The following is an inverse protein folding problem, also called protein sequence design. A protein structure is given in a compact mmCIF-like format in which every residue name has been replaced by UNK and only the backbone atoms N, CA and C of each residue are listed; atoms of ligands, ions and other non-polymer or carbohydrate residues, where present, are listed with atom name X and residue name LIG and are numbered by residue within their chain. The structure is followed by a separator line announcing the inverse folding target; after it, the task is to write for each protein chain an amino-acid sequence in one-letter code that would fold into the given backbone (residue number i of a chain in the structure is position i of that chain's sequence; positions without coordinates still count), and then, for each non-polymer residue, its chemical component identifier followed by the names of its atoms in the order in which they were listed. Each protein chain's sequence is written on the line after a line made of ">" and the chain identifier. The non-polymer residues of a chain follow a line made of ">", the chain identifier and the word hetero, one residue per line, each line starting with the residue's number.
data_IF_986123475131
#
_entry.id   IF_986123475131
#
_cell.length_a   1.000
_cell.length_b   1.000
_cell.length_c   1.000
_cell.angle_alpha   90.00
_cell.angle_beta   90.00
_cell.angle_gamma   90.00
#
_symmetry.space_group_name_H-M   'P 1'
#
loop_
_entity.id
_entity.type
_entity.pdbx_description
1 polymer ?
#
# COMPACT_ATOMS: atom_id res chain seq x y z
N UNK A 1 11.94 -21.03 7.16
CA UNK A 1 11.62 -19.71 5.40
C UNK A 1 12.11 -20.44 4.40
N UNK A 2 11.17 -20.80 3.10
CA UNK A 2 11.60 -21.69 2.15
C UNK A 2 12.85 -20.48 1.14
N UNK A 3 13.19 -21.34 0.18
CA UNK A 3 13.91 -20.60 -0.04
C UNK A 3 13.42 -19.07 -1.48
N UNK A 4 12.15 -19.54 -1.52
CA UNK A 4 11.24 -18.53 -2.32
C UNK A 4 11.16 -17.45 -1.58
N UNK A 5 10.94 -17.34 -0.12
CA UNK A 5 10.42 -16.44 0.08
C UNK A 5 11.61 -15.93 0.94
N UNK A 6 12.60 -16.44 1.12
CA UNK A 6 14.34 -15.59 1.46
C UNK A 6 14.38 -15.09 0.26
N UNK A 7 14.68 -15.23 -0.87
CA UNK A 7 14.43 -14.75 -2.20
C UNK A 7 13.58 -13.43 -2.52
N UNK A 8 12.19 -13.49 -2.12
CA UNK A 8 11.38 -12.36 -2.03
C UNK A 8 11.54 -11.42 -1.54
N UNK A 9 12.11 -11.49 0.05
CA UNK A 9 12.57 -10.88 1.20
C UNK A 9 13.65 -9.71 1.15
N UNK A 10 14.99 -10.64 0.31
CA UNK A 10 16.24 -10.24 0.05
C UNK A 10 15.90 -8.84 -0.89
N UNK A 11 14.99 -9.48 -2.21
CA UNK A 11 15.02 -8.92 -3.95
C UNK A 11 14.18 -7.64 -2.91
N UNK A 12 13.15 -7.34 -2.38
CA UNK A 12 12.24 -6.45 -1.96
C UNK A 12 13.43 -5.01 -1.45
N UNK A 13 14.41 -5.88 -0.23
CA UNK A 13 14.74 -4.61 0.78
C UNK A 13 15.74 -4.25 -0.35
N UNK A 14 16.23 -5.01 -1.39
CA UNK A 14 17.50 -4.40 -2.41
C UNK A 14 16.67 -3.39 -2.97
N UNK A 15 15.32 -3.48 -3.44
CA UNK A 15 14.87 -2.96 -4.40
C UNK A 15 14.41 -1.38 -4.45
N UNK A 16 14.02 -1.58 -2.87
CA UNK A 16 13.81 -0.49 -2.35
C UNK A 16 14.87 0.58 -1.55
N UNK A 17 16.12 0.13 -1.34
CA UNK A 17 16.91 0.68 -1.21
C UNK A 17 17.66 1.06 -1.87
N UNK A 18 18.09 0.16 -3.06
CA UNK A 18 19.44 0.82 -3.83
C UNK A 18 18.07 1.19 -5.39
N UNK A 19 17.15 0.44 -5.59
CA UNK A 19 16.26 0.85 -6.57
C UNK A 19 16.28 -0.30 -7.84
N UNK A 20 15.00 -0.30 -8.05
CA UNK A 20 14.86 -1.54 -9.20
C UNK A 20 16.06 -1.46 -10.61
N UNK A 21 16.80 -0.83 -11.10
CA UNK A 21 17.31 -0.47 -12.16
C UNK A 21 18.85 -1.04 -11.90
N UNK A 22 19.22 -0.37 -10.39
CA UNK A 22 20.86 -0.72 -10.06
C UNK A 22 20.71 -2.00 -9.39
N UNK A 23 19.96 -2.76 -8.97
CA UNK A 23 19.74 -4.15 -8.29
C UNK A 23 19.42 -4.90 -9.57
N UNK A 24 20.59 -6.24 -9.72
CA UNK A 24 20.79 -7.14 -10.13
C UNK A 24 20.31 -8.72 -9.40
N UNK A 25 20.13 -9.62 -9.97
CA UNK A 25 19.84 -11.10 -9.95
C UNK A 25 21.23 -11.39 -9.04
N UNK A 26 22.11 -11.29 -9.53
CA UNK A 26 23.34 -11.86 -8.99
C UNK A 26 23.41 -11.35 -7.49
N UNK A 27 23.57 -9.90 -7.40
CA UNK A 27 23.46 -9.33 -6.09
C UNK A 27 22.16 -9.93 -5.02
N UNK A 28 21.29 -9.88 -5.53
CA UNK A 28 20.08 -11.11 -4.56
C UNK A 28 20.50 -12.45 -4.08
N UNK A 29 21.16 -13.26 -4.91
CA UNK A 29 21.43 -14.46 -5.22
C UNK A 29 22.24 -14.30 -3.72
N UNK A 30 23.35 -13.64 -4.01
CA UNK A 30 24.48 -13.41 -2.94
C UNK A 30 24.14 -12.53 -1.66
N UNK A 31 23.31 -11.93 -1.52
CA UNK A 31 22.17 -11.52 -0.03
C UNK A 31 21.20 -12.70 0.68
N UNK A 32 20.66 -13.47 -0.63
CA UNK A 32 19.73 -14.21 -0.17
C UNK A 32 20.71 -15.44 0.37
N UNK A 33 22.12 -15.69 0.27
CA UNK A 33 23.05 -17.09 0.21
C UNK A 33 22.22 -17.96 -0.85
N UNK A 34 22.10 -17.69 -1.81
CA UNK A 34 21.76 -18.90 -2.94
C UNK A 34 22.34 -18.97 -4.16
N UNK A 35 22.08 -19.72 -4.55
CA UNK A 35 22.44 -20.09 -6.29
C UNK A 35 21.81 -19.01 -7.02
N UNK A 36 22.60 -18.38 -8.26
CA UNK A 36 22.22 -17.55 -9.17
C UNK A 36 21.01 -18.56 -10.29
N UNK A 37 21.11 -20.05 -9.99
CA UNK A 37 20.17 -20.85 -10.56
C UNK A 37 19.34 -20.95 -10.05
N UNK A 38 19.00 -20.94 -8.86
CA UNK A 38 17.89 -21.50 -7.43
C UNK A 38 16.91 -20.04 -8.05
N UNK A 39 17.84 -18.76 -8.05
CA UNK A 39 16.61 -17.76 -8.44
C UNK A 39 16.34 -17.80 -9.94
N UNK A 40 16.63 -18.39 -11.11
CA UNK A 40 15.97 -18.81 -12.12
C UNK A 40 15.11 -20.15 -12.61
N UNK A 41 15.00 -20.78 -11.25
CA UNK A 41 14.62 -21.85 -11.01
C UNK A 41 12.93 -21.35 -10.18
N UNK A 42 12.94 -20.09 -9.55
CA UNK A 42 11.92 -19.77 -9.20
C UNK A 42 10.81 -18.85 -10.28
N UNK A 43 11.88 -18.00 -10.94
CA UNK A 43 11.53 -16.73 -11.55
C UNK A 43 12.38 -16.44 -12.52
N UNK A 44 11.69 -16.36 -14.23
CA UNK A 44 11.90 -16.57 -15.16
C UNK A 44 12.86 -15.43 -15.58
N UNK A 45 12.60 -14.21 -14.95
CA UNK A 45 13.87 -12.63 -14.80
C UNK A 45 14.05 -11.95 -13.38
N UNK A 46 13.99 -10.60 -13.81
CA UNK A 46 14.34 -9.74 -13.07
C UNK A 46 12.70 -8.99 -12.25
N UNK A 47 12.07 -9.05 -13.75
CA UNK A 47 10.39 -8.41 -13.64
C UNK A 47 9.97 -9.17 -13.03
N UNK A 48 9.82 -10.55 -13.31
CA UNK A 48 9.25 -11.59 -12.16
C UNK A 48 9.07 -11.48 -10.96
N UNK A 49 10.86 -11.52 -10.71
CA UNK A 49 10.80 -11.52 -9.34
C UNK A 49 10.63 -10.14 -8.19
N UNK A 50 10.43 -9.19 -9.13
CA UNK A 50 10.36 -7.78 -8.99
C UNK A 50 8.93 -8.22 -8.93
N UNK A 51 7.70 -8.09 -9.72
CA UNK A 51 6.59 -8.55 -9.78
C UNK A 51 6.17 -8.90 -8.20
N UNK A 52 6.34 -10.56 -8.41
CA UNK A 52 6.08 -11.53 -7.19
C UNK A 52 6.01 -10.92 -5.25
N UNK A 53 7.77 -9.79 -5.86
CA UNK A 53 8.11 -9.73 -3.95
C UNK A 53 7.43 -8.02 -3.72
N UNK A 54 6.74 -7.41 -4.90
CA UNK A 54 5.71 -6.31 -4.65
C UNK A 54 4.01 -7.15 -4.07
N UNK A 55 3.84 -8.36 -4.69
CA UNK A 55 2.46 -8.84 -4.57
C UNK A 55 2.26 -9.33 -3.11
N UNK A 56 3.69 -9.97 -2.88
CA UNK A 56 3.74 -10.58 -1.55
C UNK A 56 3.40 -9.63 -0.47
N UNK A 57 3.84 -8.45 -0.52
CA UNK A 57 4.17 -7.60 0.49
C UNK A 57 2.86 -6.94 0.82
N UNK A 58 1.48 -6.68 -0.36
CA UNK A 58 0.60 -6.01 -0.01
C UNK A 58 -0.48 -7.01 -0.26
N UNK A 59 -0.35 -8.35 -0.65
CA UNK A 59 -1.61 -9.62 -0.64
C UNK A 59 -1.86 -9.70 0.41
N UNK A 60 -1.02 -9.46 1.80
CA UNK A 60 -1.85 -10.02 3.64
C UNK A 60 -2.57 -8.46 3.87
N UNK A 61 -2.16 -7.68 3.42
CA UNK A 61 -2.79 -6.29 3.53
C UNK A 61 -4.60 -6.50 3.13
N UNK A 62 -4.88 -6.60 1.89
CA UNK A 62 -6.20 -6.51 1.15
C UNK A 62 -6.92 -7.87 1.55
N UNK A 63 -6.11 -8.84 2.52
CA UNK A 63 -7.24 -9.92 2.95
C UNK A 63 -7.69 -9.50 4.33
N UNK A 64 -6.76 -9.07 5.40
CA UNK A 64 -6.77 -9.03 6.53
C UNK A 64 -8.20 -7.79 7.07
N UNK A 65 -7.76 -7.01 5.73
CA UNK A 65 -8.64 -5.61 6.06
C UNK A 65 -10.45 -5.82 6.16
N UNK A 66 -11.07 -7.07 5.01
CA UNK A 66 -12.03 -7.85 5.00
C UNK A 66 -12.52 -7.90 6.24
N UNK A 67 -11.61 -8.82 7.01
CA UNK A 67 -12.37 -9.64 7.93
C UNK A 67 -12.58 -8.26 9.21
N UNK A 68 -11.51 -7.84 9.88
CA UNK A 68 -11.39 -6.61 10.63
C UNK A 68 -13.10 -5.78 10.12
N UNK A 69 -13.70 -5.62 9.10
CA UNK A 69 -14.61 -5.03 9.24
C UNK A 69 -16.11 -5.45 9.96
N UNK A 70 -16.10 -6.49 9.46
CA UNK A 70 -17.09 -7.50 10.10
C UNK A 70 -18.21 -7.07 10.84
N UNK A 71 -19.19 -6.89 11.32
CA UNK A 71 -19.77 -6.30 12.52
C UNK A 71 -20.05 -5.07 12.47
N UNK A 72 -18.93 -4.14 12.16
CA UNK A 72 -19.03 -2.79 12.45
C UNK A 72 -20.20 -2.00 11.63
N UNK A 73 -20.36 -0.62 12.15
CA UNK A 73 -20.82 -0.05 11.37
C UNK A 73 -20.10 1.07 10.24
N UNK A 74 -21.04 1.39 9.31
CA UNK A 74 -19.93 1.77 8.65
C UNK A 74 -18.95 3.32 9.04
N UNK A 75 -19.69 3.85 9.76
CA UNK A 75 -18.11 4.41 10.15
C UNK A 75 -17.00 4.55 10.94
N UNK A 76 -17.69 3.27 11.55
CA UNK A 76 -16.51 2.30 12.71
C UNK A 76 -15.23 1.33 11.37
N UNK A 77 -16.19 1.13 10.02
CA UNK A 77 -15.59 0.57 9.28
C UNK A 77 -14.14 1.61 8.37
N UNK A 78 -15.42 2.62 7.85
CA UNK A 78 -14.09 3.89 7.58
C UNK A 78 -13.22 4.56 8.16
N UNK A 79 -13.00 4.55 9.54
CA UNK A 79 -11.69 4.66 10.51
C UNK A 79 -11.08 3.44 10.63
N UNK A 80 -11.42 2.14 10.65
CA UNK A 80 -10.69 0.77 10.65
C UNK A 80 -9.79 0.89 9.42
N UNK A 81 -10.32 1.63 8.12
CA UNK A 81 -9.85 1.34 6.75
C UNK A 81 -9.07 1.91 6.84
N UNK A 82 -9.19 3.65 7.30
CA UNK A 82 -7.53 4.62 7.47
C UNK A 82 -7.05 4.64 8.39
N UNK A 83 -6.99 3.77 9.19
CA UNK A 83 -5.90 2.63 10.01
C UNK A 83 -5.18 1.62 9.92
N UNK A 84 -6.00 0.90 9.68
CA UNK A 84 -5.21 -0.34 8.58
C UNK A 84 -4.57 0.08 7.76
N UNK A 85 -4.54 1.28 6.43
CA UNK A 85 -4.17 1.81 5.14
C UNK A 85 -2.67 2.17 6.15
N UNK A 86 -2.62 2.82 7.04
CA UNK A 86 -1.50 3.57 7.96
C UNK A 86 -0.44 3.15 7.99
N UNK A 87 -0.91 1.70 9.04
CA UNK A 87 -0.08 0.79 10.20
C UNK A 87 0.06 -0.30 8.83
N UNK A 88 0.17 -0.50 7.78
CA UNK A 88 0.50 -1.40 6.53
C UNK A 88 1.42 -0.33 6.04
N UNK A 89 1.72 0.61 5.92
CA UNK A 89 2.59 1.50 5.18
C UNK A 89 3.47 1.84 6.19
N UNK A 90 3.32 1.63 7.85
CA UNK A 90 4.13 1.87 8.92
C UNK A 90 5.15 0.88 9.34
N UNK A 91 4.54 -0.05 8.98
CA UNK A 91 4.89 -1.83 8.74
C UNK A 91 5.96 -1.85 7.84
N UNK A 92 5.88 -1.74 6.63
CA UNK A 92 6.45 -2.10 4.96
C UNK A 92 6.90 -0.91 4.37
N UNK A 93 7.94 0.32 5.24
CA UNK A 93 8.21 1.64 4.70
C UNK A 93 9.07 1.23 3.00
N UNK A 94 10.05 0.15 3.05
CA UNK A 94 10.65 -0.29 2.24
C UNK A 94 9.76 -0.70 0.46
N UNK A 95 8.17 -0.86 0.62
CA UNK A 95 7.22 -1.46 -0.28
C UNK A 95 6.59 0.20 -0.41
N UNK A 96 6.37 1.22 0.43
CA UNK A 96 6.35 2.52 0.28
C UNK A 96 7.27 3.08 -0.76
N UNK A 97 8.62 3.14 -0.57
CA UNK A 97 9.49 3.92 -0.87
C UNK A 97 9.93 3.14 -2.65
N UNK A 98 9.93 1.80 -2.10
CA UNK A 98 9.35 0.86 -3.38
C UNK A 98 8.29 1.87 -4.85
N UNK A 99 7.20 1.93 -4.37
CA UNK A 99 6.30 2.17 -5.04
C UNK A 99 6.38 3.63 -5.49
N UNK A 100 7.08 4.48 -4.69
CA UNK A 100 6.68 5.65 -5.16
C UNK A 100 8.19 6.50 -5.76
N UNK A 101 9.32 5.60 -5.53
CA UNK A 101 10.31 5.45 -6.95
C UNK A 101 10.34 4.71 -8.07
N UNK A 102 9.44 3.92 -8.02
CA UNK A 102 8.84 3.38 -9.57
C UNK A 102 7.35 4.94 -10.00
N UNK A 103 7.17 5.54 -9.27
CA UNK A 103 5.94 6.37 -9.69
C UNK A 103 6.66 7.30 -10.03
N UNK A 104 7.82 7.61 -9.96
CA UNK A 104 8.65 8.75 -10.26
C UNK A 104 9.23 8.90 -11.04
N UNK A 105 10.16 7.53 -11.46
CA UNK A 105 10.87 7.32 -12.53
C UNK A 105 10.67 6.76 -13.82
N UNK A 106 9.49 7.44 -14.50
CA UNK A 106 8.53 6.80 -16.10
C UNK A 106 10.04 5.97 -16.65
N UNK A 107 11.33 5.66 -16.66
CA UNK A 107 12.30 4.41 -16.93
C UNK A 107 12.59 3.53 -16.85
N UNK A 108 12.09 3.52 -15.67
CA UNK A 108 12.32 2.01 -14.87
C UNK A 108 11.51 1.28 -13.99
N UNK A 109 10.41 1.02 -14.53
CA UNK A 109 9.42 0.41 -14.30
C UNK A 109 9.19 -0.41 -15.12
N UNK A 110 9.23 -1.97 -15.40
CA UNK A 110 7.90 -2.76 -15.72
C UNK A 110 6.97 -2.32 -15.96
N UNK A 111 6.30 -2.38 -17.61
CA UNK A 111 5.03 -1.74 -18.05
C UNK A 111 3.73 -2.43 -17.52
N UNK A 112 3.67 -3.69 -17.00
CA UNK A 112 3.12 -4.13 -16.28
C UNK A 112 3.02 -3.75 -14.55
N UNK A 113 4.00 -3.08 -13.76
CA UNK A 113 3.97 -2.42 -12.47
C UNK A 113 2.98 -1.53 -12.27
N UNK A 114 3.38 -0.70 -12.94
CA UNK A 114 1.82 0.55 -12.98
C UNK A 114 0.84 0.49 -13.30
N UNK A 115 0.25 -0.61 -13.55
CA UNK A 115 -0.73 -0.89 -14.32
C UNK A 115 -1.32 -1.79 -12.67
N UNK A 116 -0.48 -2.42 -11.97
CA UNK A 116 -1.01 -3.34 -10.88
C UNK A 116 -0.82 -2.09 -9.81
N UNK A 117 0.26 -1.28 -9.61
CA UNK A 117 0.07 -0.39 -8.28
C UNK A 117 -1.34 0.72 -8.46
N UNK A 118 -1.60 0.72 -9.73
CA UNK A 118 -2.67 1.78 -9.94
C UNK A 118 -4.01 0.68 -9.36
N UNK A 119 -4.09 -0.39 -9.90
CA UNK A 119 -5.24 -1.13 -9.93
C UNK A 119 -5.42 -1.58 -8.29
N UNK A 120 -4.02 -2.05 -7.41
CA UNK A 120 -4.12 -2.16 -5.87
C UNK A 120 -5.11 -0.55 -5.74
N UNK A 121 -4.64 0.48 -5.63
CA UNK A 121 -4.39 1.65 -5.35
C UNK A 121 -6.68 2.21 -5.84
N UNK A 122 -6.63 1.56 -7.05
CA UNK A 122 -8.40 1.11 -7.43
C UNK A 122 -9.41 0.62 -6.47
N UNK A 123 -8.61 -0.82 -6.26
CA UNK A 123 -9.23 -1.69 -5.18
C UNK A 123 -9.84 -1.28 -3.70
N UNK A 124 -8.80 -0.38 -3.42
CA UNK A 124 -8.37 0.11 -2.10
C UNK A 124 -9.47 1.37 -1.46
N UNK A 125 -9.54 2.35 -2.55
CA UNK A 125 -10.28 3.47 -3.29
C UNK A 125 -11.80 2.99 -3.25
N UNK A 126 -11.96 1.98 -4.01
CA UNK A 126 -13.58 1.29 -4.46
C UNK A 126 -14.25 0.85 -3.57
N UNK A 127 -13.40 0.08 -2.33
CA UNK A 127 -13.36 -0.45 -0.89
C UNK A 127 -14.05 0.51 0.42
N UNK A 128 -13.03 1.76 0.13
CA UNK A 128 -13.55 3.34 0.31
C UNK A 128 -14.97 3.72 0.08
N UNK A 129 -15.09 3.45 -0.85
CA UNK A 129 -16.45 4.11 -1.47
C UNK A 129 -17.77 3.15 -1.58
N UNK A 130 -17.03 1.85 -1.22
CA UNK A 130 -18.57 1.07 -1.23
C UNK A 130 -19.56 1.25 0.60
N UNK A 131 -17.91 1.49 1.27
CA UNK A 131 -18.31 1.85 2.70
C UNK A 131 -18.95 3.07 2.62
N UNK A 132 -18.91 4.10 2.13
CA UNK A 132 -19.62 5.21 2.00
C UNK A 132 -20.82 5.43 1.31
N UNK A 133 -20.83 4.89 0.49
CA UNK A 133 -22.07 4.32 -0.07
C UNK A 133 -23.20 3.96 0.34
N UNK A 134 -22.65 2.49 1.29
CA UNK A 134 -23.46 1.77 2.54
C UNK A 134 -23.69 2.83 3.18
N UNK A 135 -23.13 3.95 4.19
CA UNK A 135 -23.42 4.15 5.13
C UNK A 135 -23.99 5.61 4.78
N UNK A 136 -24.20 6.18 3.79
CA UNK A 136 -25.16 6.83 3.13
C UNK A 136 -26.86 6.65 3.18
N UNK A 137 -26.77 4.98 2.74
CA UNK A 137 -28.19 4.40 2.47
C UNK A 137 -28.40 3.99 3.81
N UNK A 138 -27.77 3.92 4.55
CA UNK A 138 -28.43 3.40 5.81
C UNK A 138 -28.39 4.47 7.09
N UNK A 139 -28.71 6.06 6.46
CA UNK A 139 -28.46 6.71 7.26
C UNK A 139 -27.53 7.30 8.30
N UNK A 140 -26.16 6.62 8.41
CA UNK A 140 -25.32 6.17 9.12
C UNK A 140 -24.33 7.81 8.35
N UNK A 141 -24.13 8.12 7.12
CA UNK A 141 -23.60 9.49 6.84
C UNK A 141 -24.62 10.44 6.13
N UNK A 142 -24.07 11.49 6.23
CA UNK A 142 -25.00 12.36 5.02
C UNK A 142 -25.58 12.22 3.85
N UNK A 143 -26.78 12.50 3.14
CA UNK A 143 -27.04 12.43 1.95
C UNK A 143 -25.85 13.15 1.05
N UNK A 144 -24.92 14.23 1.34
CA UNK A 144 -24.44 15.12 0.68
C UNK A 144 -22.97 14.21 0.44
N UNK A 145 -22.66 13.28 0.91
CA UNK A 145 -21.78 12.29 0.40
C UNK A 145 -21.54 12.30 -0.73
N UNK A 146 -20.09 12.20 -1.76
CA UNK A 146 -19.77 11.81 -3.08
C UNK A 146 -19.21 10.54 -2.49
N UNK A 147 -19.41 9.17 -2.56
CA UNK A 147 -18.54 8.11 -2.20
C UNK A 147 -17.30 7.94 -3.03
N UNK A 148 -17.33 8.30 -3.78
CA UNK A 148 -16.23 7.93 -4.78
C UNK A 148 -15.09 8.97 -4.91
N UNK A 149 -15.94 10.48 -4.82
CA UNK A 149 -15.20 11.80 -4.55
C UNK A 149 -14.17 11.58 -3.04
N UNK A 150 -14.91 11.83 -2.03
CA UNK A 150 -15.09 11.41 -0.63
C UNK A 150 -13.71 10.46 -0.92
N UNK A 151 -13.67 9.08 -1.31
CA UNK A 151 -12.96 7.67 -0.56
C UNK A 151 -11.74 8.51 -1.87
N UNK A 152 -11.93 9.15 -2.68
CA UNK A 152 -10.09 9.56 -3.22
C UNK A 152 -9.92 10.67 -2.45
N UNK A 153 -10.23 11.93 -1.75
CA UNK A 153 -9.65 12.47 -0.32
C UNK A 153 -9.31 11.79 0.38
N UNK A 154 -9.78 10.94 1.02
CA UNK A 154 -9.33 10.07 1.71
C UNK A 154 -7.86 9.59 1.60
N UNK A 155 -7.74 8.83 0.28
CA UNK A 155 -6.67 8.00 -0.28
C UNK A 155 -5.77 9.32 -0.53
N UNK A 156 -5.92 10.74 -0.84
CA UNK A 156 -4.93 11.45 -1.56
C UNK A 156 -4.23 12.25 -0.13
N UNK A 157 -5.08 12.09 1.24
CA UNK A 157 -4.69 12.55 2.58
C UNK A 157 -3.95 11.61 2.95
N UNK A 158 -3.99 10.23 2.92
CA UNK A 158 -3.63 9.38 3.13
C UNK A 158 -1.72 9.27 2.44
N UNK A 159 -1.83 9.23 1.26
CA UNK A 159 -0.62 9.44 0.51
C UNK A 159 0.26 10.87 0.63
N UNK A 160 -0.21 11.87 1.01
CA UNK A 160 0.37 13.02 1.18
C UNK A 160 0.88 12.88 2.85
N UNK A 161 0.13 12.38 3.82
CA UNK A 161 0.77 11.80 5.43
C UNK A 161 2.26 11.19 4.79
N UNK A 162 2.27 9.72 4.01
CA UNK A 162 2.92 8.82 3.70
C UNK A 162 4.02 9.30 3.25
N UNK A 163 3.81 10.27 2.21
CA UNK A 163 4.91 11.37 1.69
C UNK A 163 5.66 12.38 3.15
N UNK A 164 5.04 13.18 3.31
CA UNK A 164 5.93 14.11 4.49
C UNK A 164 6.81 13.13 5.54
N UNK A 165 6.27 11.75 6.27
CA UNK A 165 6.67 10.81 6.86
C UNK A 165 7.61 10.52 6.15
N UNK A 166 7.92 9.94 4.62
CA UNK A 166 9.38 9.96 3.93
C UNK A 166 10.19 10.63 3.97
N UNK A 167 9.81 12.40 3.71
CA UNK A 167 10.60 13.23 3.88
C UNK A 167 11.38 13.72 4.53
N UNK A 168 11.14 12.78 6.36
CA UNK A 168 11.88 13.26 7.19
C UNK A 168 11.02 14.28 8.38
N UNK A 169 10.40 14.89 8.00
CA UNK A 169 9.73 15.94 8.14
C UNK A 169 9.57 15.77 9.87
N UNK A 170 10.71 15.74 10.64
CA UNK A 170 10.20 15.61 12.27
C UNK A 170 9.54 16.46 12.65
N UNK A 171 8.48 17.63 12.05
CA UNK A 171 8.09 18.55 12.69
C UNK A 171 6.29 18.41 12.56
N UNK A 172 6.08 17.26 12.01
CA UNK A 172 4.87 16.71 11.58
C UNK A 172 4.88 15.38 11.67
N UNK A 173 3.90 15.41 13.10
CA UNK A 173 3.69 13.97 13.53
C UNK A 173 2.82 13.15 12.94
N UNK A 174 2.93 12.22 11.72
CA UNK A 174 2.15 11.54 11.06
C UNK A 174 1.08 10.89 11.72
N UNK A 175 1.09 10.43 13.11
CA UNK A 175 -0.01 9.88 13.77
C UNK A 175 -0.92 11.02 14.10
N UNK A 176 -0.49 11.87 14.42
CA UNK A 176 -1.42 13.27 14.70
C UNK A 176 -2.08 13.47 13.72
N UNK A 177 -1.60 13.71 11.97
CA UNK A 177 -2.05 14.27 11.16
C UNK A 177 -3.19 13.15 10.52
N UNK A 178 -2.62 11.29 10.84
CA UNK A 178 -4.07 10.35 10.80
C UNK A 178 -4.98 10.00 11.67
N UNK A 179 -4.85 10.51 12.75
CA UNK A 179 -5.90 10.65 14.22
C UNK A 179 -6.72 12.30 13.52
N UNK A 180 -6.53 12.73 12.97
CA UNK A 180 -6.79 14.35 12.96
C UNK A 180 -7.97 13.91 11.26
N UNK A 181 -7.43 13.07 10.42
CA UNK A 181 -7.67 13.31 9.44
C UNK A 181 -8.98 12.08 9.79
N UNK A 182 -8.97 11.01 10.98
CA UNK A 182 -10.21 10.11 10.91
C UNK A 182 -11.13 10.68 11.96
N UNK A 183 -10.46 11.54 12.61
CA UNK A 183 -11.61 12.12 13.03
C UNK A 183 -12.48 12.70 12.58
N UNK A 184 -11.67 14.25 12.16
CA UNK A 184 -12.34 15.47 11.65
C UNK A 184 -12.88 15.14 10.01
N UNK A 185 -12.73 14.11 9.47
CA UNK A 185 -13.03 13.83 8.17
C UNK A 185 -14.41 12.60 8.26
N UNK A 186 -14.39 11.94 9.30
CA UNK A 186 -15.05 10.82 9.56
C UNK A 186 -16.70 11.91 10.08
N UNK A 187 -16.29 12.35 11.34
CA UNK A 187 -17.46 13.21 11.85
C UNK A 187 -17.96 14.12 10.86
N UNK A 188 -17.10 14.67 10.10
CA UNK A 188 -17.77 15.83 9.26
C UNK A 188 -18.69 15.03 8.61
N UNK A 189 -18.89 13.90 7.86
CA UNK A 189 -19.77 13.25 6.88
C UNK A 189 -20.64 12.36 7.82
N UNK A 190 -20.49 12.22 9.46
CA UNK A 190 -21.85 11.59 9.96
C UNK A 190 -22.77 12.68 9.54
N UNK A 191 -24.26 12.03 9.84
CA UNK A 191 -25.47 12.84 9.68
C UNK A 191 -25.69 13.69 11.15
#
# INVERSE_FOLDING_TARGET
>A
MDAREKILETAMRLFSTQGYSTTSLSQVAKQANVSKALIFWHFDNKESLFRDAVQRTLEPYLINVLDDLEGLTEDLQLRRLIEEYYDFVAKHPDSVILVLGVLLREDAAPDDLMGRITELQRVYRDLLADVLERGRRSGVFRESVEPVLDASVVMTALHGILLQRLLGDETTDAAALLERLRTTFVDTLRR
#
